data_IF_820945845459
#
_entry.id   IF_820945845459
#
_cell.length_a   1.000
_cell.length_b   1.000
_cell.length_c   1.000
_cell.angle_alpha   90.00
_cell.angle_beta   90.00
_cell.angle_gamma   90.00
#
_symmetry.space_group_name_H-M   'P 1'
#
loop_
_entity.id
_entity.type
_entity.pdbx_description
1 polymer ?
#
# COMPACT_ATOMS: atom_id res chain seq x y z
N UNK A 1 -10.76 28.52 -3.83
CA UNK A 1 -9.92 27.39 -3.81
C UNK A 1 -10.49 25.81 -3.73
N UNK A 2 -10.02 25.00 -4.56
CA UNK A 2 -9.98 23.44 -4.32
C UNK A 2 -9.25 23.09 -2.95
N UNK A 3 -9.69 22.20 -2.22
CA UNK A 3 -8.59 21.96 -1.19
C UNK A 3 -8.05 20.44 -1.52
N UNK A 4 -6.36 20.82 -1.58
CA UNK A 4 -5.79 19.36 -1.82
C UNK A 4 -5.65 18.57 -1.07
N UNK A 5 -5.61 17.03 -1.39
CA UNK A 5 -5.94 16.11 -0.15
C UNK A 5 -4.50 15.43 -0.60
N UNK A 6 -3.38 14.84 0.22
CA UNK A 6 -2.67 14.64 0.12
C UNK A 6 -3.02 12.80 1.10
N UNK A 7 -2.13 11.75 0.60
CA UNK A 7 -2.52 10.74 0.94
C UNK A 7 -0.85 10.07 0.91
N UNK A 8 -0.63 9.05 1.81
CA UNK A 8 0.34 8.50 2.59
C UNK A 8 -0.20 7.11 2.23
N UNK A 9 0.82 6.21 1.73
CA UNK A 9 0.30 5.06 1.46
C UNK A 9 1.01 4.11 2.32
N UNK A 10 0.09 3.67 3.78
CA UNK A 10 0.91 2.34 4.33
C UNK A 10 0.15 0.79 4.21
N UNK A 11 -0.19 0.50 3.28
CA UNK A 11 -0.70 -0.24 2.52
C UNK A 11 0.17 -1.99 3.25
N UNK A 12 1.13 -1.88 2.58
CA UNK A 12 2.34 -2.66 2.41
C UNK A 12 2.56 -3.22 3.62
N UNK A 13 2.40 -2.44 4.68
CA UNK A 13 3.24 -2.24 6.02
C UNK A 13 2.10 -2.56 7.05
N UNK A 14 0.82 -1.61 7.03
CA UNK A 14 -0.27 -1.95 7.94
C UNK A 14 -1.16 -3.34 7.63
N UNK A 15 -0.97 -3.93 6.08
CA UNK A 15 -1.42 -4.59 5.85
C UNK A 15 -0.52 -6.27 6.15
N UNK A 16 0.47 -6.18 6.00
CA UNK A 16 1.66 -7.26 6.62
C UNK A 16 1.14 -7.48 8.20
N UNK A 17 1.10 -6.13 9.01
CA UNK A 17 1.06 -6.28 10.44
C UNK A 17 -0.55 -6.44 10.70
N UNK A 18 -1.25 -6.41 10.35
CA UNK A 18 -2.47 -7.14 10.32
C UNK A 18 -3.25 -8.38 10.92
N UNK A 19 -3.86 -8.89 12.07
CA UNK A 19 -4.06 -9.70 12.38
C UNK A 19 -4.61 -10.84 11.64
N UNK A 20 -4.05 -12.42 11.49
CA UNK A 20 -3.95 -13.13 10.42
C UNK A 20 -3.77 -12.91 8.45
N UNK A 21 -3.05 -11.57 8.39
CA UNK A 21 -2.64 -11.00 7.16
C UNK A 21 -0.91 -11.38 6.81
N UNK A 22 -0.36 -11.75 6.11
CA UNK A 22 1.10 -12.49 6.06
C UNK A 22 0.88 -11.85 4.47
N UNK A 23 2.12 -11.25 3.85
CA UNK A 23 2.61 -12.20 2.65
C UNK A 23 3.59 -12.25 2.38
N UNK A 24 4.02 -13.43 1.77
CA UNK A 24 5.15 -13.70 1.23
C UNK A 24 6.29 -12.42 0.48
N UNK A 25 7.18 -12.17 0.21
CA UNK A 25 8.04 -11.40 -0.32
C UNK A 25 7.82 -10.86 -1.94
N UNK A 26 6.97 -12.24 -2.81
CA UNK A 26 6.65 -11.90 -3.92
C UNK A 26 4.96 -11.38 -3.91
N UNK A 27 4.43 -11.27 -2.70
CA UNK A 27 2.83 -10.64 -2.65
C UNK A 27 3.46 -9.34 -2.21
N UNK A 28 4.27 -8.77 -1.71
CA UNK A 28 4.84 -7.55 -1.59
C UNK A 28 5.04 -6.92 -2.39
N UNK A 29 5.75 -7.65 -3.25
CA UNK A 29 6.23 -7.00 -5.02
C UNK A 29 5.17 -6.88 -5.42
N UNK A 30 4.14 -7.50 -5.79
CA UNK A 30 2.84 -7.50 -6.57
C UNK A 30 2.09 -6.47 -6.03
N UNK A 31 2.03 -6.36 -4.77
CA UNK A 31 1.24 -4.57 -4.02
C UNK A 31 1.99 -3.49 -4.17
N UNK A 32 3.45 -3.49 -4.03
CA UNK A 32 3.92 -2.30 -4.60
C UNK A 32 3.80 -1.94 -5.94
N UNK A 33 3.90 -2.77 -6.12
CA UNK A 33 3.90 -2.66 -7.90
C UNK A 33 2.35 -2.24 -8.40
N UNK A 34 1.20 -2.31 -7.88
CA UNK A 34 0.36 -2.09 -8.21
C UNK A 34 -0.23 -0.52 -7.58
N UNK A 35 0.50 -0.42 -6.31
CA UNK A 35 0.33 0.85 -5.66
C UNK A 35 1.20 1.98 -6.43
N UNK A 36 2.10 1.52 -6.99
CA UNK A 36 2.94 2.88 -7.76
C UNK A 36 1.64 3.13 -9.11
N UNK A 37 1.24 1.73 -9.84
CA UNK A 37 0.39 2.25 -10.77
C UNK A 37 -1.15 2.95 -10.90
N UNK A 38 -1.18 2.96 -9.27
CA UNK A 38 -2.21 3.97 -8.73
C UNK A 38 -1.54 5.38 -8.45
N UNK A 39 -0.37 5.36 -8.42
CA UNK A 39 0.35 6.71 -7.99
C UNK A 39 0.07 7.34 -6.78
N UNK A 40 0.48 6.30 -6.01
CA UNK A 40 0.97 6.41 -4.77
C UNK A 40 1.88 6.20 -3.98
#
# INVERSE_FOLDING_TARGET
MKRRVEVFDTTLRDGEQAPGFSMTVSEKVRVAAQLEKLGV
#
